data_IF_440993910656
#
_entry.id   IF_440993910656
#
_cell.length_a   1.000
_cell.length_b   1.000
_cell.length_c   1.000
_cell.angle_alpha   90.00
_cell.angle_beta   90.00
_cell.angle_gamma   90.00
#
_symmetry.space_group_name_H-M   'P 1'
#
loop_
_entity.id
_entity.type
_entity.pdbx_description
1 polymer ?
#
# COMPACT_ATOMS: atom_id res chain seq x y z
N UNK A 1 2.06 -12.40 -19.53
CA UNK A 1 2.69 -10.74 -18.99
C UNK A 1 1.64 -9.93 -19.13
N UNK A 2 1.72 -8.76 -18.00
CA UNK A 2 0.58 -8.19 -18.01
C UNK A 2 1.02 -7.03 -18.50
N UNK A 3 0.37 -6.05 -19.43
CA UNK A 3 0.61 -4.62 -19.98
C UNK A 3 0.10 -3.82 -18.87
N UNK A 4 0.71 -2.64 -18.42
CA UNK A 4 0.49 -1.67 -18.06
C UNK A 4 0.75 -0.12 -18.22
N UNK A 5 -0.12 0.36 -17.87
CA UNK A 5 0.71 2.18 -17.94
C UNK A 5 2.15 2.17 -17.33
N UNK A 6 2.80 3.04 -18.15
CA UNK A 6 4.18 3.04 -17.54
C UNK A 6 3.95 4.67 -16.49
N UNK A 7 4.36 4.66 -15.71
CA UNK A 7 4.18 5.74 -14.49
C UNK A 7 5.79 6.13 -13.87
N UNK A 8 6.43 7.07 -14.17
CA UNK A 8 7.77 7.50 -13.30
C UNK A 8 8.31 6.63 -13.02
N UNK A 9 8.24 6.99 -11.54
CA UNK A 9 8.51 6.24 -10.46
C UNK A 9 8.01 5.92 -8.67
N UNK A 10 8.31 4.92 -8.16
CA UNK A 10 8.00 4.79 -7.42
C UNK A 10 7.97 6.01 -6.11
N UNK A 11 7.32 6.59 -5.07
CA UNK A 11 6.77 7.54 -4.33
C UNK A 11 7.86 7.41 -3.20
N UNK A 12 8.75 6.22 -3.40
CA UNK A 12 9.75 6.35 -2.50
C UNK A 12 11.19 6.74 -2.84
N UNK A 13 10.93 6.78 -4.13
CA UNK A 13 11.95 7.50 -4.85
C UNK A 13 11.88 9.38 -4.85
N UNK A 14 10.43 9.38 -5.15
CA UNK A 14 9.78 10.89 -5.23
C UNK A 14 10.38 11.42 -4.20
N UNK A 15 9.85 10.70 -2.58
CA UNK A 15 9.56 11.48 -1.68
C UNK A 15 11.60 11.42 -1.13
N UNK A 16 12.14 10.53 -1.28
CA UNK A 16 13.76 10.82 -1.22
C UNK A 16 14.43 11.51 -2.04
N UNK A 17 14.11 12.39 -3.29
CA UNK A 17 14.82 13.49 -3.85
C UNK A 17 13.81 14.58 -3.23
N UNK A 18 12.63 14.74 -2.65
CA UNK A 18 12.35 15.67 -2.96
C UNK A 18 11.36 16.36 -1.60
N UNK A 19 11.02 15.31 -0.36
CA UNK A 19 10.48 15.84 -0.06
C UNK A 19 10.68 17.18 0.90
N UNK A 20 11.99 17.41 0.80
CA UNK A 20 12.16 18.79 1.96
C UNK A 20 11.43 19.80 0.73
N UNK A 21 11.46 19.74 -0.64
CA UNK A 21 10.89 20.71 -1.59
C UNK A 21 8.96 20.86 -1.71
N UNK A 22 8.34 19.72 -1.36
CA UNK A 22 6.97 19.37 -1.23
C UNK A 22 6.65 20.33 -0.17
N UNK A 23 5.67 21.41 -0.37
CA UNK A 23 4.47 21.99 0.26
C UNK A 23 3.73 20.69 1.04
N UNK A 24 3.18 21.18 2.47
CA UNK A 24 2.17 20.38 2.54
C UNK A 24 0.86 20.13 2.38
N UNK A 25 0.61 21.02 0.87
CA UNK A 25 -0.35 20.91 0.38
C UNK A 25 -0.55 19.20 -0.51
N UNK A 26 0.41 19.31 -1.40
CA UNK A 26 1.19 18.46 -2.23
C UNK A 26 1.16 17.09 -1.11
N UNK A 27 1.68 16.83 -0.25
CA UNK A 27 1.84 16.24 0.51
C UNK A 27 0.20 15.56 0.93
N UNK A 28 -0.14 16.20 1.47
CA UNK A 28 -1.51 16.13 1.79
C UNK A 28 -2.38 15.63 0.75
N UNK A 29 -1.98 16.05 -0.42
CA UNK A 29 -2.80 15.60 -1.71
C UNK A 29 -2.28 13.97 -2.16
N UNK A 30 -1.00 13.85 -2.10
CA UNK A 30 -0.51 12.51 -2.28
C UNK A 30 -1.19 11.55 -1.61
N UNK A 31 -1.24 11.60 0.06
CA UNK A 31 -2.09 10.68 0.65
C UNK A 31 -3.11 10.91 0.49
N UNK A 32 -4.29 11.84 0.07
CA UNK A 32 -5.69 11.75 -0.25
C UNK A 32 -6.06 10.63 -1.56
N UNK A 33 -5.10 11.16 -2.58
CA UNK A 33 -5.01 10.04 -3.79
C UNK A 33 -4.79 8.25 -3.47
N UNK A 34 -3.55 8.30 -2.49
CA UNK A 34 -3.37 6.62 -2.15
C UNK A 34 -4.65 6.06 -1.34
N UNK A 35 -5.29 7.12 -0.11
CA UNK A 35 -6.25 6.82 0.50
C UNK A 35 -7.62 6.30 -0.29
N UNK A 36 -7.71 7.05 -1.53
CA UNK A 36 -8.70 6.82 -2.71
C UNK A 36 -8.12 5.77 -3.42
N UNK A 37 -7.52 5.54 -3.68
CA UNK A 37 -6.82 4.28 -4.06
C UNK A 37 -7.37 2.98 -3.69
N UNK A 38 -7.00 3.51 -2.24
CA UNK A 38 -6.77 2.05 -1.15
C UNK A 38 -8.34 1.73 -0.65
N UNK A 39 -9.19 2.70 -0.67
CA UNK A 39 -10.80 2.27 -0.82
C UNK A 39 -11.37 2.13 -1.84
N UNK A 40 -10.57 1.94 -3.17
CA UNK A 40 -11.22 1.22 -4.42
C UNK A 40 -10.87 -0.20 -4.18
N UNK A 41 -10.06 -0.21 -3.68
CA UNK A 41 -9.42 -1.59 -3.95
C UNK A 41 -10.52 -2.38 -2.15
N UNK A 42 -10.63 -1.71 -1.22
CA UNK A 42 -11.34 -1.99 -0.16
C UNK A 42 -13.10 -2.28 -0.65
N UNK A 43 -13.47 -1.50 -1.40
CA UNK A 43 -14.54 -1.56 -1.55
C UNK A 43 -15.17 -2.69 -2.68
N UNK A 44 -13.67 -3.14 -3.44
CA UNK A 44 -14.00 -4.45 -3.92
C UNK A 44 -13.62 -5.70 -3.43
N UNK A 45 -13.86 -5.69 -2.14
CA UNK A 45 -13.62 -6.44 -0.86
C UNK A 45 -12.29 -7.15 -0.92
N UNK A 46 -11.03 -6.61 -1.58
CA UNK A 46 -9.85 -7.00 -1.60
C UNK A 46 -8.98 -6.36 -0.14
N UNK A 47 -7.99 -7.06 0.09
CA UNK A 47 -7.00 -6.45 1.00
C UNK A 47 -5.39 -6.83 0.17
N UNK A 48 -4.82 -5.69 -0.09
CA UNK A 48 -3.50 -5.31 -0.41
C UNK A 48 -2.35 -6.25 -0.16
N UNK A 49 -2.34 -6.66 1.24
CA UNK A 49 -1.29 -7.06 2.03
C UNK A 49 0.39 -6.96 1.79
N UNK A 50 0.43 -5.90 0.87
CA UNK A 50 1.86 -4.84 0.69
C UNK A 50 1.86 -3.30 0.56
N UNK A 51 1.16 -2.76 1.23
CA UNK A 51 1.26 -1.60 0.94
C UNK A 51 2.15 -0.37 1.64
N UNK A 52 3.59 -0.18 0.65
CA UNK A 52 4.17 0.40 1.39
C UNK A 52 4.53 1.77 -0.28
N UNK A 53 5.53 3.00 0.00
CA UNK A 53 5.68 3.31 -0.99
C UNK A 53 6.14 3.09 -2.40
N UNK A 54 7.01 1.97 -1.45
CA UNK A 54 7.63 0.76 -2.81
C UNK A 54 6.53 0.73 -4.03
N UNK A 55 5.40 0.47 -3.67
CA UNK A 55 4.54 -0.20 -4.81
C UNK A 55 3.32 1.26 -4.74
N UNK A 56 3.68 2.26 -4.32
CA UNK A 56 2.89 3.45 -4.75
C UNK A 56 3.52 4.28 -6.10
N UNK A 57 3.75 4.29 -7.34
CA UNK A 57 3.97 4.48 -8.56
C UNK A 57 3.57 6.44 -8.25
N UNK A 58 4.35 7.30 -9.55
CA UNK A 58 3.96 8.91 -9.26
C UNK A 58 4.77 8.99 -10.77
N UNK A 59 3.91 9.68 -11.12
CA UNK A 59 4.31 10.63 -12.89
C UNK A 59 4.76 12.34 -12.11
N UNK A 60 4.72 12.98 -10.71
CA UNK A 60 4.22 13.77 -10.67
C UNK A 60 3.88 14.21 -9.45
N UNK A 61 4.40 15.15 -8.80
CA UNK A 61 4.07 15.63 -7.42
C UNK A 61 2.03 15.43 -6.96
N UNK A 62 1.51 15.58 -8.20
CA UNK A 62 0.30 15.49 -8.09
C UNK A 62 -0.60 14.21 -8.04
N UNK A 63 0.05 12.85 -8.49
CA UNK A 63 -1.07 11.88 -8.24
C UNK A 63 0.17 10.75 -7.76
N UNK A 64 -0.66 9.23 -7.09
CA UNK A 64 0.06 8.31 -6.32
C UNK A 64 -1.23 7.71 -7.26
N UNK A 65 -0.28 6.53 -7.61
CA UNK A 65 -1.15 5.35 -7.79
C UNK A 65 -1.16 4.05 -6.95
N UNK A 66 -1.70 2.94 -6.62
CA UNK A 66 -0.98 1.78 -5.94
C UNK A 66 -1.02 0.90 -6.67
N UNK A 67 0.12 -0.18 -7.01
CA UNK A 67 0.38 -0.96 -7.65
C UNK A 67 0.66 -2.48 -7.20
N UNK A 68 1.39 -3.32 -8.03
CA UNK A 68 1.72 -4.36 -7.21
C UNK A 68 0.56 -5.43 -6.56
N UNK A 69 -0.48 -5.52 -7.33
CA UNK A 69 -1.92 -6.48 -6.95
C UNK A 69 -1.63 -8.25 -6.45
N UNK A 70 -0.15 -8.37 -6.48
CA UNK A 70 -0.02 -9.83 -7.00
C UNK A 70 -0.62 -10.41 -5.49
N UNK A 71 -0.41 -9.59 -4.50
CA UNK A 71 -0.20 -10.22 -3.28
C UNK A 71 -1.95 -10.09 -2.94
N UNK A 72 -2.66 -9.44 -3.65
CA UNK A 72 -3.90 -8.82 -2.80
C UNK A 72 -5.04 -10.27 -2.82
N UNK A 73 -5.83 -10.24 -1.66
CA UNK A 73 -6.89 -11.08 -1.48
C UNK A 73 -8.16 -10.99 -1.27
N UNK A 74 -9.27 -11.64 -1.04
CA UNK A 74 -10.58 -11.18 -0.80
C UNK A 74 -10.67 -11.07 0.76
N UNK A 75 -10.80 -10.23 1.54
CA UNK A 75 -11.09 -10.07 2.82
C UNK A 75 -12.07 -11.23 3.57
N UNK A 76 -12.96 -12.19 2.70
CA UNK A 76 -13.40 -12.28 3.39
C UNK A 76 -13.20 -14.55 2.98
N UNK A 77 -12.04 -14.37 2.97
CA UNK A 77 -10.98 -15.57 2.83
C UNK A 77 -10.47 -16.04 3.89
N UNK A 78 -10.70 -17.15 4.71
CA UNK A 78 -9.64 -17.20 5.66
C UNK A 78 -9.39 -18.23 5.35
N UNK A 79 -7.67 -18.00 5.08
CA UNK A 79 -6.48 -18.68 4.26
C UNK A 79 -6.30 -19.90 5.06
N UNK A 80 -7.36 -21.03 4.72
CA UNK A 80 -7.11 -22.68 5.07
C UNK A 80 -5.47 -22.74 4.56
N UNK A 81 -4.31 -21.89 5.50
CA UNK A 81 -2.95 -22.57 5.75
C UNK A 81 -2.68 -23.07 6.58
N UNK A 82 -2.52 -24.09 7.09
CA UNK A 82 -1.59 -24.74 7.63
C UNK A 82 -0.57 -24.13 8.85
N UNK A 83 0.04 -24.56 9.63
CA UNK A 83 0.64 -24.19 10.83
C UNK A 83 2.16 -23.57 10.67
N UNK A 84 2.05 -22.81 9.30
CA UNK A 84 3.34 -21.77 8.90
C UNK A 84 2.62 -20.84 7.96
N UNK A 85 2.52 -20.10 9.16
CA UNK A 85 1.31 -18.43 8.39
C UNK A 85 2.78 -17.60 8.04
N UNK A 86 2.47 -17.56 6.51
CA UNK A 86 3.80 -16.82 6.12
C UNK A 86 3.45 -15.28 5.87
N UNK A 87 4.28 -14.06 6.12
CA UNK A 87 3.81 -12.95 6.58
C UNK A 87 4.80 -12.47 5.17
N UNK A 88 3.57 -11.41 4.76
CA UNK A 88 3.90 -11.15 3.34
C UNK A 88 4.41 -9.22 3.57
N UNK A 89 4.96 -8.56 3.12
CA UNK A 89 5.21 -7.47 2.70
C UNK A 89 6.62 -6.66 3.58
N UNK A 90 6.27 -5.47 2.98
CA UNK A 90 7.87 -4.67 3.87
C UNK A 90 7.45 -4.42 5.34
N UNK A 91 8.39 -5.37 6.55
CA UNK A 91 8.14 -5.18 7.95
C UNK A 91 7.46 -3.85 8.42
N UNK A 92 8.35 -2.70 8.53
CA UNK A 92 7.58 -1.75 8.87
C UNK A 92 6.54 -1.31 8.41
N UNK A 93 5.68 -2.03 7.10
CA UNK A 93 4.19 -1.52 7.32
C UNK A 93 3.53 -2.88 7.24
N UNK A 94 3.71 -3.78 7.89
CA UNK A 94 3.18 -5.03 8.14
C UNK A 94 2.07 -4.65 9.83
N UNK A 95 1.01 -5.11 9.52
CA UNK A 95 0.54 -4.31 11.14
C UNK A 95 1.04 -5.33 12.34
N UNK A 96 0.51 -5.13 13.01
CA UNK A 96 1.65 -5.47 14.52
C UNK A 96 0.52 -6.81 14.79
N UNK A 97 -0.71 -6.55 14.65
CA UNK A 97 -1.19 -8.29 14.77
C UNK A 97 -1.64 -8.89 13.95
N UNK A 98 -0.39 -9.09 12.81
CA UNK A 98 -0.16 -9.83 11.41
C UNK A 98 0.96 -10.44 12.18
N UNK A 99 1.95 -10.13 12.54
CA UNK A 99 2.94 -10.07 12.86
C UNK A 99 3.05 -10.74 14.07
N UNK A 100 2.08 -10.86 14.95
CA UNK A 100 1.98 -11.50 15.81
C UNK A 100 0.51 -12.89 15.70
N UNK A 101 0.53 -13.09 14.16
CA UNK A 101 0.14 -13.94 13.53
C UNK A 101 -1.21 -14.38 13.81
N UNK A 102 -2.13 -12.94 13.31
CA UNK A 102 -3.31 -12.60 13.02
C UNK A 102 -3.10 -12.72 11.73
N UNK A 103 -4.76 -12.71 10.90
CA UNK A 103 -4.95 -13.02 9.79
C UNK A 103 -4.91 -11.66 9.09
N UNK A 104 -4.45 -11.18 7.95
CA UNK A 104 -4.10 -10.16 7.33
C UNK A 104 -5.62 -9.55 7.10
N UNK A 105 -6.12 -7.86 7.26
CA UNK A 105 -7.45 -7.52 6.93
C UNK A 105 -7.56 -6.17 6.12
N UNK A 106 -8.65 -5.68 6.06
CA UNK A 106 -8.47 -3.90 5.37
C UNK A 106 -8.07 -3.39 6.21
N UNK A 107 -8.54 -3.56 7.61
CA UNK A 107 -7.59 -2.85 8.75
C UNK A 107 -6.27 -3.26 8.58
N UNK A 108 -5.98 -3.80 8.52
CA UNK A 108 -4.26 -4.24 8.54
C UNK A 108 -3.67 -3.15 7.48
N UNK A 109 -4.16 -3.07 6.12
CA UNK A 109 -3.49 -2.56 4.98
C UNK A 109 -3.78 -1.10 5.47
N UNK A 110 -4.91 -0.63 6.60
CA UNK A 110 -4.67 0.86 7.13
C UNK A 110 -3.44 1.28 7.98
N UNK A 111 -3.16 0.22 8.61
CA UNK A 111 -1.90 0.16 9.47
C UNK A 111 -0.52 0.65 8.50
N UNK A 112 -0.22 0.00 7.16
CA UNK A 112 0.25 0.12 6.23
C UNK A 112 0.61 2.17 5.82
N UNK A 113 -0.65 2.05 5.19
CA UNK A 113 -0.88 3.42 4.91
C UNK A 113 -0.58 4.40 6.20
N UNK A 114 -0.71 4.06 7.36
CA UNK A 114 -0.74 5.14 8.63
C UNK A 114 1.02 5.34 8.37
N UNK A 115 1.49 4.16 8.37
CA UNK A 115 3.08 4.32 8.03
C UNK A 115 3.59 5.19 7.09
N UNK A 116 3.14 5.23 5.87
CA UNK A 116 2.72 5.75 4.50
C UNK A 116 3.13 7.72 4.94
N UNK A 117 1.97 7.81 5.79
CA UNK A 117 1.53 9.00 6.54
C UNK A 117 2.71 9.60 7.02
N UNK A 118 3.53 8.63 7.84
CA UNK A 118 4.56 9.32 8.52
C UNK A 118 5.57 9.48 8.50
#
# INVERSE_FOLDING_TARGET
>A
MMVMELLDSSLRQHLNNNFISMNWKEKLFTLYTIAYGLKDIHNKGLIHRDLHCGNILSNDIHQAFITDLGLCQPANVKSYQNSNKKIYGVLPNVAPEVLRGKEYTQASDIYGYGIIAY
#
